data_IF_735224279380
#
_entry.id   IF_735224279380
#
_cell.length_a   1.000
_cell.length_b   1.000
_cell.length_c   1.000
_cell.angle_alpha   90.00
_cell.angle_beta   90.00
_cell.angle_gamma   90.00
#
_symmetry.space_group_name_H-M   'P 1'
#
loop_
_entity.id
_entity.type
_entity.pdbx_description
1 polymer ?
#
# COMPACT_ATOMS: atom_id res chain seq x y z
N UNK A 1 -6.08 -24.53 -11.60
CA UNK A 1 -7.12 -24.11 -10.73
C UNK A 1 -7.10 -23.05 -10.35
N UNK A 2 -8.48 -22.20 -10.40
CA UNK A 2 -8.61 -21.11 -10.06
C UNK A 2 -8.05 -20.44 -8.84
N UNK A 3 -6.79 -19.82 -8.38
CA UNK A 3 -6.68 -19.30 -7.33
C UNK A 3 -7.81 -18.32 -6.53
N UNK A 4 -8.71 -18.70 -6.13
CA UNK A 4 -9.45 -17.54 -5.63
C UNK A 4 -9.79 -16.88 -3.91
N UNK A 5 -8.05 -17.30 -3.96
CA UNK A 5 -7.60 -16.72 -2.60
C UNK A 5 -6.87 -15.25 -2.93
N UNK A 6 -8.20 -14.29 -2.73
CA UNK A 6 -7.97 -12.95 -3.14
C UNK A 6 -7.18 -11.87 -2.00
N UNK A 7 -6.82 -12.14 -0.72
CA UNK A 7 -6.30 -11.88 0.30
C UNK A 7 -4.56 -12.69 0.31
N UNK A 8 -4.34 -13.34 -0.76
CA UNK A 8 -2.70 -13.89 -0.32
C UNK A 8 -2.17 -12.53 -1.36
N UNK A 9 -0.86 -12.40 -0.94
CA UNK A 9 -0.08 -11.61 -1.57
C UNK A 9 -0.08 -12.29 -3.09
N UNK A 10 0.25 -11.35 -3.76
CA UNK A 10 0.77 -11.58 -5.29
C UNK A 10 2.27 -11.11 -6.06
N UNK A 11 2.45 -9.86 -5.76
CA UNK A 11 3.97 -9.15 -5.87
C UNK A 11 4.63 -9.52 -5.24
N UNK A 12 4.72 -9.25 -4.10
CA UNK A 12 5.62 -9.19 -3.17
C UNK A 12 5.74 -10.44 -2.06
N UNK A 13 6.30 -11.32 -2.87
CA UNK A 13 6.22 -13.03 -2.52
C UNK A 13 7.83 -13.11 -1.84
N UNK A 14 8.25 -12.59 -1.40
CA UNK A 14 9.54 -12.66 -1.08
C UNK A 14 9.24 -12.44 0.48
N UNK A 15 9.56 -12.99 1.50
CA UNK A 15 9.42 -12.82 2.89
C UNK A 15 10.47 -12.14 3.34
N UNK A 16 12.07 -12.00 2.90
CA UNK A 16 12.48 -11.16 3.66
C UNK A 16 12.16 -9.80 3.13
N UNK A 17 11.64 -9.65 1.58
CA UNK A 17 11.32 -8.26 1.12
C UNK A 17 9.81 -7.60 1.78
N UNK A 18 8.81 -8.77 2.00
CA UNK A 18 7.64 -8.34 2.93
C UNK A 18 8.53 -7.66 4.41
N UNK A 19 8.94 -8.53 5.23
CA UNK A 19 10.01 -8.07 6.33
C UNK A 19 10.86 -6.72 6.08
N UNK A 20 11.17 -6.12 5.14
CA UNK A 20 12.24 -5.23 4.93
C UNK A 20 10.92 -3.76 4.98
N UNK A 21 9.98 -4.26 4.43
CA UNK A 21 8.59 -3.04 3.89
C UNK A 21 8.12 -2.72 5.90
N UNK A 22 7.57 -3.94 6.63
CA UNK A 22 7.22 -3.93 7.62
C UNK A 22 8.38 -3.00 8.85
N UNK A 23 9.72 -3.42 8.76
CA UNK A 23 10.86 -2.61 9.28
C UNK A 23 10.63 -1.71 9.21
N UNK A 24 11.01 -0.98 7.75
CA UNK A 24 10.76 0.11 7.25
C UNK A 24 9.89 0.94 8.19
N UNK A 25 8.97 0.54 7.86
CA UNK A 25 7.48 0.91 8.31
C UNK A 25 7.65 1.26 10.12
N UNK A 26 8.33 0.68 10.43
CA UNK A 26 8.12 0.64 12.21
C UNK A 26 9.64 1.74 12.35
N UNK A 27 10.17 1.67 11.64
CA UNK A 27 11.36 2.78 11.73
C UNK A 27 10.66 4.36 11.43
N UNK A 28 9.54 4.55 10.70
CA UNK A 28 9.06 5.29 10.32
C UNK A 28 8.80 6.01 11.94
N UNK A 29 8.04 5.53 12.90
CA UNK A 29 7.98 5.79 14.53
C UNK A 29 8.67 5.76 15.59
N UNK A 30 10.49 5.62 14.91
CA UNK A 30 11.24 5.53 15.49
C UNK A 30 12.13 6.67 15.40
N UNK A 31 12.78 7.03 16.99
CA UNK A 31 13.15 8.47 17.13
C UNK A 31 15.36 8.76 16.76
N UNK A 32 15.78 7.19 17.63
CA UNK A 32 16.88 6.65 17.67
C UNK A 32 17.14 5.24 17.17
N UNK A 33 16.69 5.28 16.38
CA UNK A 33 17.08 3.60 15.85
C UNK A 33 18.71 3.68 15.28
N UNK A 34 19.50 2.95 15.27
CA UNK A 34 20.65 2.76 14.86
C UNK A 34 21.39 1.55 13.65
N UNK A 35 21.22 2.21 13.02
CA UNK A 35 21.61 0.97 11.63
C UNK A 35 22.69 1.07 11.03
N UNK A 36 24.08 0.21 11.02
CA UNK A 36 25.02 0.24 10.34
C UNK A 36 26.09 1.53 11.33
N UNK A 37 25.42 2.04 12.31
CA UNK A 37 26.51 2.86 13.58
C UNK A 37 26.30 4.03 12.99
N UNK A 38 25.07 4.56 11.92
CA UNK A 38 24.46 5.36 11.59
C UNK A 38 22.98 5.57 12.46
N UNK A 39 22.94 7.04 13.31
CA UNK A 39 21.75 7.37 13.78
C UNK A 39 20.66 7.51 12.73
N UNK A 40 19.51 7.17 13.06
CA UNK A 40 18.30 6.98 11.67
C UNK A 40 17.15 7.77 12.74
N UNK A 41 16.62 8.65 12.15
CA UNK A 41 15.39 9.66 12.73
C UNK A 41 14.15 9.64 12.28
N UNK A 42 13.56 7.82 11.91
CA UNK A 42 12.86 7.69 11.23
C UNK A 42 11.19 8.79 11.53
N UNK A 43 11.18 9.43 12.39
CA UNK A 43 10.36 10.50 12.42
C UNK A 43 10.32 11.49 11.69
N UNK A 44 11.48 12.04 11.67
CA UNK A 44 11.73 13.22 10.80
C UNK A 44 11.82 12.96 9.24
N UNK A 45 11.87 11.32 8.76
CA UNK A 45 11.83 10.82 7.43
C UNK A 45 10.39 10.70 7.40
N UNK A 46 9.86 10.59 8.52
CA UNK A 46 7.82 10.44 8.27
C UNK A 46 7.50 12.01 8.11
N UNK A 47 8.28 12.74 8.54
CA UNK A 47 7.74 14.31 8.29
C UNK A 47 8.08 14.94 7.18
N UNK A 48 8.99 14.37 6.94
CA UNK A 48 9.69 14.90 5.16
C UNK A 48 8.63 14.42 4.27
N UNK A 49 8.90 13.20 4.42
CA UNK A 49 7.95 12.17 3.21
C UNK A 49 6.27 12.74 3.07
N UNK A 50 5.94 12.99 4.18
CA UNK A 50 4.35 14.07 4.39
C UNK A 50 4.14 14.88 3.71
N UNK A 51 5.66 15.93 3.92
CA UNK A 51 5.58 17.02 3.05
C UNK A 51 5.58 17.33 1.37
N UNK A 52 6.19 16.18 0.91
CA UNK A 52 6.68 16.19 -0.35
C UNK A 52 5.49 15.97 -1.10
N UNK A 53 5.53 16.43 -2.53
CA UNK A 53 4.01 16.37 -3.66
C UNK A 53 4.07 15.07 -3.71
N UNK A 54 2.98 14.27 -3.35
CA UNK A 54 2.74 12.59 -3.74
C UNK A 54 2.45 12.87 -5.19
N UNK A 55 2.54 11.93 -5.88
CA UNK A 55 3.19 10.32 -5.50
C UNK A 55 5.11 10.30 -5.51
N UNK A 56 5.06 11.06 -6.13
CA UNK A 56 6.97 10.96 -7.24
C UNK A 56 7.38 11.66 -6.05
N UNK A 57 7.73 12.78 -5.45
CA UNK A 57 8.34 13.68 -4.95
C UNK A 57 9.48 12.97 -3.69
N UNK A 58 8.47 11.91 -3.33
CA UNK A 58 9.25 11.18 -2.11
C UNK A 58 10.74 10.25 -2.73
N UNK A 59 10.78 10.33 -3.89
CA UNK A 59 11.79 9.62 -4.53
C UNK A 59 13.16 10.70 -4.41
N UNK A 60 13.10 11.77 -4.12
CA UNK A 60 14.11 12.31 -3.08
C UNK A 60 14.68 12.31 -2.06
N UNK A 61 13.70 11.50 -1.09
CA UNK A 61 13.86 11.26 0.69
C UNK A 61 14.63 10.58 0.97
N UNK A 62 15.68 10.21 1.63
CA UNK A 62 16.59 9.67 2.68
C UNK A 62 15.28 8.05 2.98
N UNK A 63 14.40 8.75 3.59
CA UNK A 63 13.49 7.26 4.26
C UNK A 63 12.83 6.77 2.50
N UNK A 64 12.76 7.04 1.58
CA UNK A 64 12.48 6.10 0.31
C UNK A 64 13.95 5.61 -0.08
N UNK A 65 14.96 6.26 -0.34
CA UNK A 65 15.92 5.51 -0.48
C UNK A 65 16.43 4.15 0.09
N UNK A 66 16.49 4.70 1.71
CA UNK A 66 16.21 3.38 3.20
C UNK A 66 15.58 2.15 2.29
N UNK A 67 14.30 2.31 2.25
CA UNK A 67 13.19 1.15 1.80
C UNK A 67 13.80 0.67 0.57
N UNK A 68 14.40 1.62 -0.29
CA UNK A 68 14.77 1.03 -1.51
C UNK A 68 15.62 0.27 -1.94
N UNK A 69 17.06 0.71 -0.80
CA UNK A 69 18.02 -0.15 -0.28
C UNK A 69 17.70 -1.34 -0.27
N UNK A 70 17.06 -1.59 0.93
CA UNK A 70 16.55 -2.73 1.81
C UNK A 70 16.17 -3.73 0.75
N UNK A 71 14.94 -3.26 -0.15
CA UNK A 71 13.92 -4.04 -0.77
C UNK A 71 14.80 -4.65 -2.18
N UNK A 72 15.94 -4.22 -3.21
CA UNK A 72 17.04 -4.32 -3.73
C UNK A 72 17.87 -5.94 -3.39
N UNK A 73 17.79 -6.20 -2.47
CA UNK A 73 18.81 -7.70 -1.69
C UNK A 73 17.79 -8.40 -2.09
N UNK A 74 16.47 -7.99 -2.20
CA UNK A 74 15.31 -9.14 -2.45
C UNK A 74 14.49 -9.21 -3.40
N UNK A 75 14.68 -8.32 -4.09
CA UNK A 75 13.67 -7.94 -5.59
C UNK A 75 14.56 -7.10 -6.12
N UNK A 76 14.37 -7.25 -7.49
CA UNK A 76 14.93 -6.39 -8.15
C UNK A 76 13.87 -5.32 -8.74
N UNK A 77 14.04 -4.23 -8.23
CA UNK A 77 12.94 -3.15 -9.19
C UNK A 77 13.32 -2.64 -10.09
N UNK A 78 12.18 -2.75 -10.94
CA UNK A 78 12.09 -2.55 -12.49
C UNK A 78 11.55 -0.65 -12.58
N UNK A 79 11.80 -0.27 -13.60
CA UNK A 79 11.33 1.61 -13.53
C UNK A 79 10.02 1.62 -13.06
N UNK A 80 9.03 0.40 -12.84
CA UNK A 80 7.51 0.41 -13.02
C UNK A 80 7.10 -0.15 -10.83
N UNK A 81 8.04 -0.55 -10.75
CA UNK A 81 8.20 -1.03 -9.55
C UNK A 81 8.39 0.05 -8.53
N UNK A 82 9.44 1.10 -9.22
CA UNK A 82 9.75 2.05 -8.48
C UNK A 82 8.92 2.81 -8.42
N UNK A 83 8.03 3.31 -9.42
CA UNK A 83 7.08 3.87 -8.99
C UNK A 83 5.80 3.67 -8.34
N UNK A 84 5.69 2.75 -8.08
CA UNK A 84 4.81 1.72 -7.17
C UNK A 84 5.41 1.72 -5.67
N UNK A 85 6.63 1.50 -5.65
CA UNK A 85 7.69 2.51 -4.49
C UNK A 85 7.10 3.76 -3.77
N UNK A 86 6.93 4.70 -4.60
CA UNK A 86 7.50 5.79 -4.51
C UNK A 86 5.41 6.19 -4.06
N UNK A 87 4.51 5.30 -4.89
CA UNK A 87 3.02 5.66 -4.35
C UNK A 87 2.87 5.35 -2.47
N UNK A 88 3.82 3.82 -2.28
CA UNK A 88 3.49 3.04 -1.10
C UNK A 88 4.12 4.02 -0.52
N UNK A 89 5.19 4.28 -0.68
CA UNK A 89 6.46 5.11 0.75
C UNK A 89 5.33 6.47 1.02
N UNK A 90 4.40 7.41 0.15
CA UNK A 90 3.23 8.43 -0.34
C UNK A 90 2.27 8.33 0.87
N UNK A 91 2.00 6.75 0.64
CA UNK A 91 0.80 6.33 1.62
C UNK A 91 1.01 6.17 2.67
N UNK A 92 2.22 5.59 3.05
CA UNK A 92 2.93 4.49 4.22
C UNK A 92 3.11 6.03 5.35
N UNK A 93 3.37 6.89 5.19
CA UNK A 93 4.04 7.80 5.58
C UNK A 93 3.15 8.34 6.41
N UNK A 94 1.58 8.33 5.96
CA UNK A 94 0.18 8.74 6.63
C UNK A 94 -0.51 7.95 7.59
N UNK A 95 -0.11 6.55 7.50
CA UNK A 95 -0.48 5.24 8.16
C UNK A 95 -0.12 5.01 9.70
N UNK A 96 -1.05 5.07 10.77
CA UNK A 96 -0.62 5.38 11.90
C UNK A 96 0.10 3.96 12.59
N UNK A 97 -0.29 2.79 12.24
CA UNK A 97 -0.03 1.16 13.01
C UNK A 97 -0.24 0.33 11.88
N UNK A 98 0.74 -0.14 12.05
CA UNK A 98 0.62 -1.81 11.00
C UNK A 98 -0.20 -2.88 11.79
N UNK A 99 -1.67 -3.40 11.13
CA UNK A 99 -2.29 -4.53 11.75
C UNK A 99 -2.18 -5.69 10.84
N UNK A 100 -1.67 -6.69 10.59
CA UNK A 100 -2.10 -7.90 10.22
C UNK A 100 -3.07 -8.60 10.14
N UNK A 101 -4.62 -8.34 11.06
CA UNK A 101 -5.28 -9.49 11.24
C UNK A 101 -6.41 -9.51 9.58
N UNK A 102 -6.38 -8.94 8.78
CA UNK A 102 -7.30 -8.73 7.77
C UNK A 102 -6.32 -7.79 6.09
N UNK A 103 -6.62 -7.81 5.48
CA UNK A 103 -6.15 -7.56 4.10
C UNK A 103 -6.74 -5.95 3.76
N UNK A 104 -5.72 -4.85 3.54
CA UNK A 104 -5.68 -3.62 3.51
C UNK A 104 -7.52 -3.37 3.24
N UNK A 105 -8.09 -4.26 1.84
CA UNK A 105 -9.26 -3.84 1.15
C UNK A 105 -10.57 -4.16 2.22
N UNK A 106 -10.35 -5.47 2.89
CA UNK A 106 -11.19 -5.83 3.79
C UNK A 106 -11.07 -5.02 4.81
N UNK A 107 -10.27 -4.62 5.28
CA UNK A 107 -10.07 -3.34 6.35
C UNK A 107 -10.84 -2.13 6.34
N UNK A 108 -11.20 -1.85 5.24
CA UNK A 108 -11.50 -0.47 4.40
C UNK A 108 -12.92 -0.81 4.65
N UNK A 109 -13.58 -1.95 4.59
CA UNK A 109 -15.15 -2.59 4.55
C UNK A 109 -15.74 -2.69 6.29
N UNK A 110 -14.77 -2.96 7.21
CA UNK A 110 -15.02 -3.01 8.40
C UNK A 110 -15.65 -1.90 9.46
N UNK A 111 -16.42 -2.13 10.21
CA UNK A 111 -17.11 -0.95 10.77
C UNK A 111 -16.53 -0.66 12.45
N UNK A 112 -15.88 0.69 12.30
CA UNK A 112 -14.80 0.70 13.04
C UNK A 112 -15.66 1.29 14.32
N UNK A 113 -17.02 2.27 13.98
CA UNK A 113 -17.41 3.10 15.40
C UNK A 113 -19.28 2.52 14.86
N UNK A 114 -19.66 1.86 14.64
CA UNK A 114 -21.38 1.37 14.00
C UNK A 114 -21.57 0.53 13.14
N UNK A 115 -22.78 0.43 12.44
CA UNK A 115 -23.45 0.20 11.66
C UNK A 115 -22.65 0.22 10.22
N UNK A 116 -21.79 1.39 9.71
CA UNK A 116 -21.15 1.88 8.38
C UNK A 116 -19.97 1.24 8.29
N UNK A 117 -19.27 1.15 6.94
CA UNK A 117 -18.27 0.48 6.96
C UNK A 117 -17.17 2.08 7.67
N UNK A 118 -15.98 1.68 7.36
CA UNK A 118 -14.98 2.91 7.86
C UNK A 118 -15.03 3.57 6.67
N UNK A 119 -14.68 3.18 5.73
CA UNK A 119 -14.90 3.77 4.19
C UNK A 119 -15.83 3.12 3.67
N UNK A 120 -16.79 4.14 3.27
CA UNK A 120 -18.30 4.01 2.39
C UNK A 120 -18.27 3.44 1.33
N UNK A 121 -18.83 2.65 0.61
CA UNK A 121 -19.18 1.93 -0.35
C UNK A 121 -18.83 2.89 -1.61
N UNK A 122 -19.39 4.14 -1.58
CA UNK A 122 -18.93 5.38 -2.51
C UNK A 122 -17.51 5.91 -2.50
N UNK A 123 -17.12 5.98 -1.60
CA UNK A 123 -15.73 6.18 -1.56
C UNK A 123 -14.36 5.20 -1.88
N UNK A 124 -15.29 3.64 -1.43
CA UNK A 124 -14.63 2.50 -1.53
C UNK A 124 -14.69 2.58 -3.59
N UNK A 125 -15.86 2.64 -4.05
CA UNK A 125 -16.02 2.72 -5.81
C UNK A 125 -14.90 3.60 -6.38
N UNK A 126 -14.95 5.31 -6.31
CA UNK A 126 -14.11 6.19 -6.51
C UNK A 126 -12.72 5.58 -6.38
N UNK A 127 -11.94 5.30 -5.14
CA UNK A 127 -11.02 4.62 -5.13
C UNK A 127 -10.48 3.33 -6.49
N UNK A 128 -11.49 2.64 -6.43
CA UNK A 128 -11.53 1.78 -7.51
C UNK A 128 -11.04 1.76 -9.21
N UNK A 129 -12.16 3.12 -8.84
CA UNK A 129 -11.97 3.93 -10.81
C UNK A 129 -11.01 4.54 -10.72
N UNK A 130 -10.21 5.42 -9.86
CA UNK A 130 -8.97 6.17 -9.94
C UNK A 130 -8.24 5.52 -11.22
N UNK A 131 -7.94 6.31 -12.31
CA UNK A 131 -7.18 5.97 -13.86
C UNK A 131 -5.78 6.09 -13.66
N UNK A 132 -5.21 7.23 -13.16
CA UNK A 132 -3.95 7.37 -12.83
C UNK A 132 -3.76 7.65 -11.80
N UNK A 133 -2.04 7.20 -11.64
CA UNK A 133 -1.33 7.02 -10.31
C UNK A 133 -1.36 8.31 -9.17
N UNK A 134 -1.66 9.46 -9.21
CA UNK A 134 -2.08 10.57 -8.64
C UNK A 134 -3.33 10.47 -7.79
N UNK A 135 -4.10 10.30 -8.71
CA UNK A 135 -5.88 10.60 -8.33
C UNK A 135 -5.35 9.35 -6.71
N UNK A 136 -4.94 8.00 -7.94
CA UNK A 136 -4.93 6.70 -7.22
C UNK A 136 -4.44 6.81 -5.80
N UNK A 137 -3.05 7.73 -5.53
CA UNK A 137 -2.03 7.97 -4.30
C UNK A 137 -3.32 9.07 -3.18
N UNK A 138 -4.02 10.13 -3.79
CA UNK A 138 -4.62 11.06 -2.96
C UNK A 138 -5.86 9.97 -2.50
N UNK A 139 -6.59 9.03 -3.12
CA UNK A 139 -7.93 8.52 -2.79
C UNK A 139 -7.11 6.92 -1.41
N UNK A 140 -5.61 6.68 -1.70
CA UNK A 140 -5.05 5.87 -0.66
C UNK A 140 -4.86 6.60 0.64
N UNK A 141 -4.29 7.80 0.46
CA UNK A 141 -3.91 8.58 1.53
C UNK A 141 -5.20 8.59 2.30
N UNK A 142 -6.47 9.29 1.76
CA UNK A 142 -7.91 9.49 3.05
C UNK A 142 -8.05 8.55 3.14
N UNK A 143 -7.93 7.31 2.20
CA UNK A 143 -8.25 5.92 2.98
C UNK A 143 -7.48 5.90 4.45
N UNK A 144 -6.36 5.88 4.17
CA UNK A 144 -5.44 5.13 5.41
C UNK A 144 -5.76 6.69 6.82
N UNK A 145 -5.99 7.51 6.19
CA UNK A 145 -6.37 8.83 6.89
C UNK A 145 -7.49 8.54 7.79
N UNK A 146 -9.09 8.16 7.27
CA UNK A 146 -10.20 7.38 7.72
C UNK A 146 -9.67 6.44 8.21
N UNK A 147 -9.14 5.44 8.21
CA UNK A 147 -8.68 4.44 9.57
C UNK A 147 -8.22 5.04 10.68
N UNK A 148 -7.22 5.95 10.45
CA UNK A 148 -6.67 6.54 11.81
C UNK A 148 -5.57 5.68 12.18
N UNK A 149 -5.91 5.76 13.99
CA UNK A 149 -5.58 5.04 15.13
C UNK A 149 -5.91 3.29 14.92
N UNK A 150 -6.98 2.85 14.28
CA UNK A 150 -6.78 1.57 14.02
C UNK A 150 -5.76 0.99 13.33
N UNK A 151 -5.19 1.54 12.18
CA UNK A 151 -3.98 1.19 11.14
C UNK A 151 -4.54 0.35 10.02
N UNK A 152 -3.41 -0.22 9.42
CA UNK A 152 -3.56 -0.50 7.98
C UNK A 152 -2.55 -2.19 8.30
N UNK A 153 -2.92 -2.65 7.28
CA UNK A 153 -2.11 -3.98 6.83
C UNK A 153 -1.31 -3.39 5.49
N UNK A 154 0.00 -3.28 6.18
CA UNK A 154 0.97 -2.40 5.21
C UNK A 154 1.63 -3.55 4.34
N UNK A 155 1.61 -4.64 4.48
CA UNK A 155 2.11 -5.52 3.54
C UNK A 155 1.17 -5.83 2.57
N UNK A 156 -0.33 -6.09 2.55
CA UNK A 156 -0.88 -6.24 1.89
C UNK A 156 -1.66 -4.70 1.30
N UNK A 157 -1.63 -3.46 1.67
CA UNK A 157 -1.69 -2.21 0.77
C UNK A 157 -0.41 -2.30 0.39
N UNK A 158 1.14 -2.26 0.18
CA UNK A 158 2.32 -2.19 -0.79
C UNK A 158 1.01 -3.51 -1.98
N UNK A 159 1.83 -4.27 -1.68
CA UNK A 159 1.36 -5.75 -2.54
C UNK A 159 -0.14 -5.32 -3.31
N UNK A 160 -0.87 -4.43 -3.12
CA UNK A 160 -1.83 -4.32 -3.55
C UNK A 160 -1.67 -2.41 -4.66
N UNK A 161 -0.52 -1.90 -3.99
CA UNK A 161 -0.23 -0.91 -4.97
C UNK A 161 0.60 -1.49 -6.30
N UNK A 162 1.29 -2.43 -5.91
CA UNK A 162 2.25 -2.81 -7.03
C UNK A 162 1.85 -3.04 -7.78
N UNK A 163 0.52 -4.37 -7.83
CA UNK A 163 -0.54 -5.10 -8.89
C UNK A 163 -1.11 -3.57 -9.56
N UNK A 164 -1.52 -3.07 -8.81
CA UNK A 164 -2.52 -1.92 -9.28
C UNK A 164 -1.76 -0.98 -10.24
N UNK A 165 -0.29 -0.76 -10.10
CA UNK A 165 0.68 0.06 -10.66
C UNK A 165 1.40 -0.62 -12.55
N UNK A 166 1.04 -2.07 -12.18
CA UNK A 166 1.21 -3.27 -13.67
C UNK A 166 0.31 -3.31 -14.26
N UNK A 167 -1.25 -3.50 -13.75
CA UNK A 167 -2.37 -3.22 -14.30
C UNK A 167 -2.81 -1.76 -14.76
N UNK A 168 -2.18 -0.58 -14.20
CA UNK A 168 -2.15 0.57 -15.03
C UNK A 168 -1.37 0.92 -16.21
N UNK A 169 -0.30 0.49 -16.16
CA UNK A 169 1.01 0.42 -17.45
C UNK A 169 0.61 -0.27 -18.18
N UNK A 170 -0.60 -1.62 -18.16
CA UNK A 170 -0.68 -2.16 -19.47
C UNK A 170 -1.77 -1.75 -20.10
N UNK A 171 -2.94 -1.22 -19.39
CA UNK A 171 -3.88 0.13 -19.58
C UNK A 171 -3.17 0.97 -20.60
N UNK A 172 -2.38 1.71 -20.51
CA UNK A 172 -1.77 2.72 -21.14
C UNK A 172 -0.91 2.07 -22.45
N UNK A 173 -0.21 1.18 -22.36
CA UNK A 173 0.37 0.28 -23.12
C UNK A 173 -0.83 -0.70 -24.09
N UNK A 174 -1.91 -0.63 -24.10
CA UNK A 174 -3.22 -1.15 -24.71
C UNK A 174 -2.56 -2.95 -24.73
N UNK A 175 -2.34 -3.11 -23.56
CA UNK A 175 -2.37 -4.51 -23.58
C UNK A 175 -3.37 -4.69 -22.38
N UNK A 176 -4.01 -6.31 -23.00
CA UNK A 176 -5.23 -7.38 -22.68
C UNK A 176 -4.90 -7.25 -20.95
N UNK A 177 -5.95 -7.27 -20.26
CA UNK A 177 -6.18 -7.81 -19.14
C UNK A 177 -5.79 -8.84 -18.39
N UNK A 178 -5.60 -9.34 -17.47
CA UNK A 178 -5.27 -10.89 -17.02
C UNK A 178 -7.08 -11.48 -16.98
N UNK A 179 -6.23 -12.19 -17.61
CA UNK A 179 -7.26 -13.50 -18.55
C UNK A 179 -8.10 -14.02 -17.07
N UNK A 180 -7.26 -14.32 -15.68
CA UNK A 180 -8.05 -14.48 -14.56
C UNK A 180 -8.68 -13.45 -13.84
N UNK A 181 -10.11 -13.61 -13.37
CA UNK A 181 -10.45 -12.79 -13.04
C UNK A 181 -9.87 -12.07 -11.29
N UNK A 182 -9.58 -13.33 -10.87
CA UNK A 182 -9.04 -13.31 -9.76
C UNK A 182 -7.29 -12.31 -9.34
N UNK A 183 -7.31 -12.68 -10.61
CA UNK A 183 -5.52 -11.91 -10.48
C UNK A 183 -5.63 -10.22 -10.30
N UNK A 184 -6.62 -9.77 -10.83
CA UNK A 184 -6.93 -8.05 -10.91
C UNK A 184 -7.17 -8.06 -9.95
N UNK A 185 -6.83 -6.59 -9.04
CA UNK A 185 -6.41 -5.73 -7.68
C UNK A 185 -8.12 -5.36 -7.77
N UNK A 186 -8.71 -4.83 -8.82
CA UNK A 186 -9.51 -4.03 -8.75
C UNK A 186 -11.15 -5.96 -7.90
N UNK A 187 -11.00 -6.37 -8.73
CA UNK A 187 -12.20 -7.47 -8.40
C UNK A 187 -11.33 -7.94 -6.63
N UNK A 188 -9.98 -8.04 -6.49
CA UNK A 188 -9.67 -8.73 -5.47
C UNK A 188 -9.68 -7.91 -4.26
N UNK A 189 -9.58 -6.72 -4.52
CA UNK A 189 -10.34 -5.67 -3.66
C UNK A 189 -11.59 -5.60 -3.29
N UNK A 190 -12.50 -5.41 -3.74
CA UNK A 190 -13.70 -5.53 -3.93
C UNK A 190 -14.32 -6.96 -3.52
N UNK A 191 -13.98 -8.03 -3.58
CA UNK A 191 -14.36 -9.52 -2.63
C UNK A 191 -13.90 -8.88 -1.23
N UNK A 192 -12.44 -8.81 -0.90
CA UNK A 192 -12.32 -8.68 0.44
C UNK A 192 -13.16 -7.38 1.02
N UNK A 193 -13.36 -6.63 0.17
CA UNK A 193 -13.92 -5.09 0.78
C UNK A 193 -15.48 -5.63 1.46
N UNK A 194 -16.00 -6.10 1.01
CA UNK A 194 -17.62 -6.92 0.69
C UNK A 194 -17.78 -7.66 1.97
N UNK A 195 -16.38 -8.81 1.53
CA UNK A 195 -16.47 -9.85 2.97
C UNK A 195 -16.77 -9.75 4.12
N UNK A 196 -16.55 -8.17 4.78
CA UNK A 196 -16.44 -7.41 5.99
C UNK A 196 -17.70 -6.03 6.20
N UNK A 197 -17.34 -5.46 4.58
CA UNK A 197 -18.70 -4.57 4.94
C UNK A 197 -20.33 -5.31 5.04
N UNK A 198 -20.35 -6.32 4.20
CA UNK A 198 -21.95 -6.83 4.55
C UNK A 198 -22.19 -8.16 5.86
N UNK A 199 -20.43 -8.25 6.32
CA UNK A 199 -20.25 -8.85 7.85
C UNK A 199 -21.87 -8.26 8.60
N UNK A 200 -22.26 -9.64 9.58
CA UNK A 200 -23.10 -9.11 10.39
C UNK A 200 -22.61 -8.80 12.02
#
# INVERSE_FOLDING_TARGET
MLNSNTAALCRILNPDAQKALIDWFATLSERYERKDGKRINGRAWRAELKRMVPPYGVMMCEGYDALRQALLVYMPLQPLDEMALALFVSVAAHCKSHKEKTSFAAQLGEKLNGSTSCVSALRFERLQKASDPETFCQLLIQSVKIRGTDGVNVLSLADGIFLWMEEWQRCENHQPEFRNPFERNRIRWANEYLSTSRGK
#
